data_IF_037483999985
#
_entry.id   IF_037483999985
#
_cell.length_a   1.000
_cell.length_b   1.000
_cell.length_c   1.000
_cell.angle_alpha   90.00
_cell.angle_beta   90.00
_cell.angle_gamma   90.00
#
_symmetry.space_group_name_H-M   'P 1'
#
loop_
_entity.id
_entity.type
_entity.pdbx_description
1 polymer ?
#
# COMPACT_ATOMS: atom_id res chain seq x y z
N UNK A 1 -46.36 14.39 25.56
CA UNK A 1 -45.17 13.54 26.08
C UNK A 1 -43.69 13.39 25.02
N UNK A 2 -42.55 14.40 25.48
CA UNK A 2 -42.11 15.07 24.60
C UNK A 2 -40.94 13.63 23.97
N UNK A 3 -40.18 14.52 23.13
CA UNK A 3 -39.59 13.55 21.38
C UNK A 3 -38.35 13.55 22.09
N UNK A 4 -38.01 12.31 22.66
CA UNK A 4 -36.40 12.38 22.89
C UNK A 4 -35.82 12.33 21.58
N UNK A 5 -34.97 13.26 21.12
CA UNK A 5 -34.08 13.30 20.21
C UNK A 5 -32.73 12.77 21.06
N UNK A 6 -31.93 11.45 20.21
CA UNK A 6 -31.06 11.08 20.60
C UNK A 6 -29.53 11.66 20.08
N UNK A 7 -28.84 12.35 20.44
CA UNK A 7 -27.96 12.81 20.00
C UNK A 7 -26.92 11.94 18.84
N UNK A 8 -27.31 11.86 17.31
CA UNK A 8 -25.88 11.88 16.56
C UNK A 8 -24.71 11.85 16.80
N UNK A 9 -24.28 10.80 17.14
CA UNK A 9 -22.97 10.35 17.28
C UNK A 9 -22.08 10.97 15.78
N UNK A 10 -21.76 12.51 15.82
CA UNK A 10 -21.08 12.82 15.07
C UNK A 10 -20.44 12.06 14.51
N UNK A 11 -19.89 11.49 13.40
CA UNK A 11 -18.88 10.34 12.84
C UNK A 11 -17.72 11.17 12.32
N UNK A 12 -16.76 10.97 13.19
CA UNK A 12 -15.19 11.71 12.98
C UNK A 12 -15.12 11.38 11.75
N UNK A 13 -14.19 12.62 10.92
CA UNK A 13 -14.41 12.69 9.46
C UNK A 13 -13.26 11.92 9.61
N UNK A 14 -13.59 10.59 8.81
CA UNK A 14 -11.92 9.60 8.40
C UNK A 14 -11.05 10.75 7.17
N UNK A 15 -10.23 11.27 7.87
CA UNK A 15 -8.76 11.61 7.78
C UNK A 15 -8.36 11.06 6.31
N UNK A 16 -8.62 11.19 5.20
CA UNK A 16 -8.71 10.87 3.95
C UNK A 16 -7.29 11.14 3.72
N UNK A 17 -6.12 10.10 4.25
CA UNK A 17 -5.40 10.01 3.60
C UNK A 17 -4.66 10.98 2.16
N UNK A 18 -3.73 11.75 2.59
CA UNK A 18 -3.32 12.78 1.55
C UNK A 18 -2.71 11.85 0.13
N UNK A 19 -2.48 11.89 -0.96
CA UNK A 19 -1.80 10.63 -2.03
C UNK A 19 -0.61 11.42 -2.21
N UNK A 20 0.14 12.59 -1.77
CA UNK A 20 1.25 13.60 -1.56
C UNK A 20 2.20 12.67 -0.62
N UNK A 21 1.31 11.98 0.41
CA UNK A 21 2.32 11.24 1.42
C UNK A 21 2.65 10.16 0.51
N UNK A 22 1.92 9.96 -0.02
CA UNK A 22 2.96 7.94 -0.94
C UNK A 22 4.42 8.39 -1.10
N UNK A 23 4.67 9.74 -2.13
CA UNK A 23 5.59 10.06 -2.97
C UNK A 23 7.34 9.90 -1.89
N UNK A 24 7.17 10.11 -0.83
CA UNK A 24 8.31 10.06 0.43
C UNK A 24 8.23 8.66 0.67
N UNK A 25 7.38 8.21 0.92
CA UNK A 25 7.45 6.97 1.42
C UNK A 25 7.60 5.74 -0.38
N UNK A 26 7.65 6.16 -1.33
CA UNK A 26 8.08 5.66 -2.85
C UNK A 26 9.68 5.97 -2.73
N UNK A 27 9.92 7.22 -2.40
CA UNK A 27 11.22 8.11 -1.99
C UNK A 27 12.03 6.82 -1.42
N UNK A 28 11.66 6.97 -0.41
CA UNK A 28 12.15 5.70 0.70
C UNK A 28 12.62 4.61 0.51
N UNK A 29 11.85 4.16 0.27
CA UNK A 29 11.82 2.65 -0.24
C UNK A 29 12.73 2.79 -1.50
N UNK A 30 12.62 3.17 -2.51
CA UNK A 30 13.74 3.42 -3.48
C UNK A 30 15.01 3.85 -3.02
N UNK A 31 15.22 4.79 -2.01
CA UNK A 31 16.45 4.68 -1.28
C UNK A 31 17.30 3.72 -0.87
N UNK A 32 16.34 2.94 0.10
CA UNK A 32 16.60 1.93 0.70
C UNK A 32 17.26 1.05 -0.19
N UNK A 33 16.25 0.39 -1.11
CA UNK A 33 17.17 -0.19 -2.27
C UNK A 33 18.51 0.06 -2.96
N UNK A 34 18.32 1.58 -3.58
CA UNK A 34 19.55 2.01 -3.64
C UNK A 34 21.03 1.97 -2.69
N UNK A 35 20.23 2.23 -1.21
CA UNK A 35 21.54 2.08 -0.54
C UNK A 35 21.55 0.44 -0.40
N UNK A 36 20.94 -0.71 0.02
CA UNK A 36 21.02 -2.34 0.07
C UNK A 36 21.98 -2.73 -0.96
N UNK A 37 21.87 -2.26 -2.64
CA UNK A 37 22.24 -2.58 -3.77
C UNK A 37 23.60 -1.84 -3.65
N UNK A 38 24.12 -0.89 -2.86
CA UNK A 38 25.34 -0.53 -2.73
C UNK A 38 26.00 -0.81 -1.85
N UNK A 39 25.77 -1.26 -0.38
CA UNK A 39 25.95 -2.77 0.53
C UNK A 39 26.17 -3.74 0.19
N UNK A 40 25.28 -4.15 -0.63
CA UNK A 40 25.36 -5.84 -1.01
C UNK A 40 26.27 -6.35 -2.70
N UNK A 41 27.32 -5.39 -2.79
CA UNK A 41 28.01 -5.35 -3.74
C UNK A 41 29.40 -6.93 -2.74
N UNK A 42 28.75 -7.15 -1.92
CA UNK A 42 29.75 -8.41 -1.31
C UNK A 42 30.02 -9.39 -2.46
N UNK A 43 31.05 -10.01 -2.21
CA UNK A 43 31.53 -11.23 -3.10
C UNK A 43 30.53 -12.09 -4.10
N UNK A 44 30.48 -11.82 -5.19
CA UNK A 44 29.75 -12.28 -6.61
C UNK A 44 29.93 -14.41 -6.13
N UNK A 45 31.12 -14.70 -5.87
CA UNK A 45 31.69 -15.64 -4.85
C UNK A 45 30.08 -16.33 -4.10
N UNK A 46 30.44 -15.42 -2.84
CA UNK A 46 29.31 -15.74 -1.86
C UNK A 46 27.68 -15.52 -1.99
N UNK A 47 27.10 -14.99 -3.01
CA UNK A 47 26.34 -15.26 -3.30
C UNK A 47 25.82 -16.31 -3.83
N UNK A 48 26.77 -16.81 -5.40
CA UNK A 48 26.54 -18.02 -5.64
C UNK A 48 27.05 -19.47 -4.65
N UNK A 49 27.89 -19.45 -3.54
CA UNK A 49 27.73 -20.32 -2.49
C UNK A 49 26.52 -20.46 -1.68
N UNK A 50 25.90 -19.31 -1.27
CA UNK A 50 24.47 -19.32 -0.51
C UNK A 50 23.52 -20.29 -1.72
N UNK A 51 23.47 -19.60 -3.26
CA UNK A 51 22.64 -20.39 -4.05
C UNK A 51 22.86 -21.79 -4.23
N UNK A 52 23.79 -21.98 -4.30
CA UNK A 52 24.47 -23.48 -4.29
C UNK A 52 23.97 -24.03 -2.87
N UNK A 53 24.05 -23.64 -1.96
CA UNK A 53 23.73 -24.43 -0.65
C UNK A 53 22.29 -24.39 -0.48
N UNK A 54 21.37 -23.30 -1.21
CA UNK A 54 19.74 -23.46 -1.31
C UNK A 54 19.81 -24.55 -2.11
N UNK A 55 20.21 -24.66 -3.31
CA UNK A 55 20.11 -25.63 -3.97
C UNK A 55 20.58 -27.67 -3.50
N UNK A 56 21.03 -27.72 -2.80
CA UNK A 56 22.04 -28.44 -2.09
C UNK A 56 20.72 -29.09 -1.59
N UNK A 57 20.29 -27.91 -0.15
CA UNK A 57 19.45 -28.12 0.79
C UNK A 57 17.93 -28.62 -0.15
N UNK A 58 17.81 -28.03 -0.94
CA UNK A 58 16.28 -28.69 -1.47
C UNK A 58 16.50 -29.92 -2.78
N UNK A 59 17.62 -30.09 -2.81
CA UNK A 59 17.66 -31.75 -3.57
C UNK A 59 17.80 -32.68 -2.58
N UNK A 60 18.11 -32.17 -1.44
CA UNK A 60 18.55 -33.18 -0.21
C UNK A 60 16.86 -33.67 0.37
N UNK A 61 16.32 -32.64 0.46
CA UNK A 61 14.80 -32.68 0.42
C UNK A 61 14.30 -33.01 -0.31
N UNK A 62 13.96 -33.43 -1.79
CA UNK A 62 13.36 -33.66 -2.39
C UNK A 62 12.60 -32.89 -3.58
N UNK A 63 12.98 -31.49 -2.97
CA UNK A 63 12.00 -30.26 -3.38
C UNK A 63 11.91 -29.35 -4.36
N UNK A 64 13.23 -29.66 -5.06
CA UNK A 64 13.82 -28.92 -6.09
C UNK A 64 13.06 -29.05 -7.44
N UNK A 65 11.82 -28.24 -7.25
CA UNK A 65 10.81 -28.65 -8.30
C UNK A 65 11.23 -27.29 -9.12
N UNK A 66 11.84 -26.37 -9.17
CA UNK A 66 12.22 -25.40 -9.86
C UNK A 66 13.11 -26.09 -11.06
N UNK A 67 13.83 -26.89 -10.80
CA UNK A 67 14.81 -27.77 -12.22
C UNK A 67 13.70 -28.23 -13.12
N UNK A 68 12.70 -29.29 -12.72
CA UNK A 68 11.60 -29.81 -14.01
C UNK A 68 10.75 -28.47 -14.53
N UNK A 69 10.24 -27.93 -13.71
CA UNK A 69 10.09 -26.63 -13.97
C UNK A 69 10.23 -25.26 -14.79
N UNK A 70 11.61 -25.06 -14.89
CA UNK A 70 12.43 -24.61 -15.87
C UNK A 70 12.51 -25.18 -16.78
N UNK A 71 12.39 -26.54 -16.95
CA UNK A 71 12.64 -27.23 -18.31
C UNK A 71 11.38 -27.36 -19.37
N UNK A 72 10.29 -27.60 -18.55
CA UNK A 72 9.18 -27.36 -18.79
C UNK A 72 8.70 -25.79 -19.43
N UNK A 73 9.26 -24.84 -19.41
CA UNK A 73 8.77 -23.37 -19.28
C UNK A 73 10.01 -23.05 -20.87
N UNK A 74 10.91 -23.72 -20.53
CA UNK A 74 12.23 -23.70 -21.86
C UNK A 74 11.28 -24.36 -23.08
N UNK A 75 11.24 -25.77 -23.08
CA UNK A 75 10.71 -26.37 -23.56
C UNK A 75 9.20 -25.84 -24.49
N UNK A 76 8.50 -25.71 -23.82
CA UNK A 76 7.20 -25.01 -24.39
C UNK A 76 6.97 -23.24 -24.15
N UNK A 77 7.43 -23.02 -25.46
CA UNK A 77 7.43 -21.51 -25.50
C UNK A 77 6.01 -21.16 -25.56
N UNK A 78 4.71 -21.65 -25.82
CA UNK A 78 3.75 -21.22 -25.38
C UNK A 78 3.35 -21.27 -23.49
N UNK A 79 4.38 -21.62 -23.08
CA UNK A 79 3.97 -21.36 -21.39
C UNK A 79 5.44 -20.46 -21.16
N UNK A 80 6.76 -20.37 -21.74
CA UNK A 80 7.53 -19.71 -21.62
C UNK A 80 7.69 -18.50 -21.44
N UNK A 81 7.18 -17.62 -23.17
CA UNK A 81 7.24 -16.78 -23.30
C UNK A 81 6.08 -15.53 -22.05
N UNK A 82 4.77 -16.14 -21.92
CA UNK A 82 3.45 -15.60 -21.06
C UNK A 82 4.42 -15.24 -19.77
N UNK A 83 5.05 -16.76 -19.47
CA UNK A 83 6.00 -16.33 -17.87
C UNK A 83 6.56 -15.23 -17.85
N UNK A 84 7.16 -15.34 -18.76
CA UNK A 84 8.71 -14.04 -18.86
C UNK A 84 7.67 -12.61 -19.05
N UNK A 85 6.66 -12.23 -19.49
CA UNK A 85 5.64 -11.41 -19.77
C UNK A 85 5.26 -11.11 -18.18
N UNK A 86 4.52 -12.27 -17.72
CA UNK A 86 4.24 -12.22 -16.30
C UNK A 86 5.04 -11.59 -15.39
N UNK A 87 6.19 -11.89 -15.73
CA UNK A 87 7.39 -11.72 -14.46
C UNK A 87 7.63 -10.22 -14.60
N UNK A 88 7.48 -10.16 -15.98
CA UNK A 88 8.53 -8.76 -16.38
C UNK A 88 7.63 -7.36 -15.68
N UNK A 89 6.28 -7.82 -15.87
CA UNK A 89 5.59 -6.88 -15.88
C UNK A 89 4.11 -6.55 -14.85
N UNK A 90 3.86 -7.70 -14.31
CA UNK A 90 2.19 -7.90 -13.49
C UNK A 90 2.65 -7.16 -12.20
N UNK A 91 3.78 -7.10 -11.39
CA UNK A 91 3.92 -6.71 -10.52
C UNK A 91 4.26 -5.34 -10.15
N UNK A 92 4.82 -4.49 -11.37
CA UNK A 92 4.32 -2.78 -11.26
C UNK A 92 3.21 -2.91 -11.41
N UNK A 93 1.86 -3.61 -12.19
CA UNK A 93 0.78 -3.30 -12.65
C UNK A 93 -0.07 -3.47 -11.93
N UNK A 94 -0.09 -4.98 -10.98
CA UNK A 94 -1.60 -5.62 -10.07
C UNK A 94 -1.10 -4.62 -8.66
N UNK A 95 0.15 -4.77 -8.15
CA UNK A 95 0.44 -4.20 -7.23
C UNK A 95 0.21 -2.91 -6.57
N UNK A 96 -0.05 -1.61 -7.64
CA UNK A 96 -0.28 -0.47 -7.61
C UNK A 96 -1.61 -0.18 -8.04
N UNK A 97 -2.32 -1.28 -9.06
CA UNK A 97 -3.45 -1.30 -9.16
C UNK A 97 -4.42 -1.54 -8.07
N UNK A 98 -4.15 -2.15 -6.90
CA UNK A 98 -4.41 -2.33 -6.15
C UNK A 98 -4.82 -1.82 -4.61
N UNK A 99 -3.70 -1.27 -4.91
CA UNK A 99 -2.96 0.08 -3.76
C UNK A 99 -4.07 1.48 -4.40
N UNK A 100 -4.42 1.56 -5.72
CA UNK A 100 -4.91 2.47 -6.37
C UNK A 100 -6.65 2.52 -5.73
N UNK A 101 -6.87 0.79 -6.08
CA UNK A 101 -8.61 0.18 -5.96
C UNK A 101 -8.78 0.73 -4.41
N UNK A 102 -7.53 -0.31 -3.44
CA UNK A 102 -8.16 -0.02 -2.16
C UNK A 102 -7.95 1.41 -1.57
N UNK A 103 -7.23 2.63 -2.31
CA UNK A 103 -7.35 3.75 -1.66
C UNK A 103 -8.79 4.33 -2.29
N UNK A 104 -9.19 4.21 -3.34
CA UNK A 104 -10.56 4.56 -3.82
C UNK A 104 -11.70 3.89 -3.11
N UNK A 105 -11.56 2.69 -2.85
CA UNK A 105 -12.55 1.73 -2.52
C UNK A 105 -12.90 1.34 -1.27
N UNK A 106 -11.86 1.67 -0.30
CA UNK A 106 -11.34 1.04 0.72
C UNK A 106 -10.66 2.06 1.62
N UNK A 107 -10.76 2.96 1.54
CA UNK A 107 -9.75 4.21 2.57
C UNK A 107 -9.66 3.92 3.88
N UNK A 108 -10.48 2.94 4.53
CA UNK A 108 -10.52 3.01 5.79
C UNK A 108 -9.65 1.73 6.36
N UNK A 109 -9.51 0.70 4.60
CA UNK A 109 -8.48 -0.24 5.11
C UNK A 109 -7.22 -0.61 4.76
N UNK A 110 -6.97 0.87 3.49
CA UNK A 110 -5.84 1.33 2.87
C UNK A 110 -4.44 1.45 3.66
N UNK A 111 -4.73 2.09 4.74
CA UNK A 111 -3.56 2.35 5.32
C UNK A 111 -2.84 1.43 6.03
N UNK A 112 -3.74 0.65 6.49
CA UNK A 112 -3.00 -0.97 7.52
C UNK A 112 -2.82 -1.81 5.84
N UNK A 113 -3.39 -1.62 4.65
CA UNK A 113 -2.76 -2.61 3.59
C UNK A 113 -1.39 -2.09 3.33
N UNK A 114 -1.21 -0.80 2.99
CA UNK A 114 -0.21 -0.28 2.78
C UNK A 114 1.29 -0.78 3.44
N UNK A 115 0.72 -0.23 5.00
CA UNK A 115 1.78 -0.33 6.17
C UNK A 115 2.01 -1.83 5.80
N UNK A 116 1.29 -2.94 5.57
CA UNK A 116 1.68 -4.24 5.83
C UNK A 116 2.46 -4.25 4.77
N UNK A 117 2.28 -3.82 3.41
CA UNK A 117 3.36 -4.13 2.10
C UNK A 117 4.74 -3.68 2.35
N UNK A 118 4.76 -2.54 2.58
CA UNK A 118 5.85 -1.59 2.93
C UNK A 118 7.25 -2.26 4.11
N UNK A 119 6.19 -2.66 5.00
CA UNK A 119 6.53 -3.25 6.66
C UNK A 119 7.85 -4.36 5.70
N UNK A 120 6.58 -6.01 5.15
CA UNK A 120 7.13 -6.67 4.22
C UNK A 120 8.29 -6.35 3.07
N UNK A 121 8.48 -5.62 2.74
CA UNK A 121 8.98 -4.89 1.48
C UNK A 121 10.36 -4.71 2.54
N UNK A 122 10.65 -3.73 3.04
CA UNK A 122 11.89 -3.31 4.04
C UNK A 122 12.23 -4.24 4.80
N UNK A 123 11.46 -5.36 5.00
CA UNK A 123 12.39 -7.02 5.61
C UNK A 123 13.09 -7.43 4.65
N UNK A 124 12.37 -7.45 3.26
CA UNK A 124 12.66 -8.39 2.38
C UNK A 124 14.08 -7.57 1.69
N UNK A 125 14.11 -6.42 1.66
CA UNK A 125 15.00 -5.32 1.84
C UNK A 125 16.31 -6.34 2.32
N UNK A 126 15.91 -5.43 3.94
CA UNK A 126 16.94 -6.35 4.85
C UNK A 126 17.46 -7.59 4.18
N UNK A 127 16.47 -8.16 4.12
CA UNK A 127 16.78 -10.18 4.02
C UNK A 127 17.96 -9.95 2.70
N UNK A 128 17.62 -9.69 1.73
CA UNK A 128 18.54 -9.84 0.41
C UNK A 128 20.03 -8.94 0.55
N UNK A 129 19.76 -8.11 1.62
CA UNK A 129 21.23 -7.30 1.84
C UNK A 129 22.03 -8.19 2.76
N UNK A 130 21.47 -8.71 3.17
CA UNK A 130 22.62 -9.72 4.45
C UNK A 130 23.01 -10.80 3.94
N UNK A 131 22.15 -11.89 3.02
CA UNK A 131 22.22 -12.89 2.39
C UNK A 131 21.91 -12.74 0.84
N UNK A 132 23.26 -12.08 0.21
CA UNK A 132 23.03 -12.01 -1.35
C UNK A 132 22.94 -13.78 -1.24
N UNK A 133 22.07 -13.80 -2.91
CA UNK A 133 22.02 -14.95 -3.18
C UNK A 133 22.19 -15.31 -4.51
N UNK A 134 22.15 -16.34 -5.08
CA UNK A 134 22.61 -16.13 -6.77
C UNK A 134 21.08 -17.19 -7.21
N UNK A 135 20.36 -16.74 -8.25
CA UNK A 135 19.37 -17.38 -8.63
C UNK A 135 19.70 -18.58 -9.54
N UNK A 136 18.80 -19.35 -9.60
CA UNK A 136 18.76 -20.19 -10.77
C UNK A 136 19.90 -20.50 -11.99
N UNK A 137 19.10 -19.00 -12.47
CA UNK A 137 19.52 -18.80 -13.79
C UNK A 137 20.91 -18.41 -14.61
N UNK A 138 21.52 -18.30 -12.98
CA UNK A 138 22.90 -17.46 -12.97
C UNK A 138 23.72 -18.08 -12.42
N UNK A 139 23.89 -19.77 -12.54
CA UNK A 139 24.63 -20.48 -11.76
C UNK A 139 24.79 -21.40 -13.33
N UNK A 140 26.18 -21.71 -13.22
CA UNK A 140 26.65 -22.09 -14.08
C UNK A 140 26.30 -23.25 -14.81
N UNK A 141 26.51 -23.58 -16.20
CA UNK A 141 25.13 -24.66 -17.10
C UNK A 141 25.29 -26.09 -16.60
N UNK A 142 26.34 -26.68 -15.87
CA UNK A 142 26.42 -27.92 -15.08
C UNK A 142 25.41 -28.08 -14.29
N UNK A 143 24.51 -27.20 -13.74
CA UNK A 143 23.61 -27.28 -12.88
C UNK A 143 22.08 -27.09 -13.46
N UNK A 144 22.12 -27.55 -15.26
CA UNK A 144 21.24 -27.55 -16.03
C UNK A 144 19.66 -26.35 -16.03
N UNK A 145 20.27 -25.02 -15.37
CA UNK A 145 19.24 -24.05 -15.76
C UNK A 145 19.29 -23.14 -17.31
N UNK A 146 18.41 -22.70 -17.55
CA UNK A 146 18.24 -21.97 -18.47
C UNK A 146 17.26 -20.68 -17.96
N UNK A 147 18.17 -19.44 -18.37
CA UNK A 147 17.72 -17.98 -18.34
C UNK A 147 16.56 -18.01 -19.18
N UNK A 148 15.11 -18.05 -19.23
CA UNK A 148 14.36 -18.29 -20.07
C UNK A 148 14.27 -16.57 -20.41
N UNK A 149 14.23 -15.43 -19.60
CA UNK A 149 14.03 -14.58 -20.02
C UNK A 149 15.15 -13.82 -21.20
N UNK A 150 16.62 -14.21 -20.78
CA UNK A 150 17.47 -14.13 -21.82
C UNK A 150 17.19 -14.55 -22.75
N UNK A 151 16.56 -15.98 -22.73
CA UNK A 151 16.21 -16.89 -24.15
C UNK A 151 14.90 -16.42 -24.90
N UNK A 152 14.28 -16.35 -24.40
CA UNK A 152 13.04 -15.40 -25.04
C UNK A 152 13.14 -14.13 -24.84
N UNK A 153 14.36 -13.09 -25.15
CA UNK A 153 13.92 -11.80 -24.66
C UNK A 153 14.17 -10.84 -26.17
N UNK A 154 14.12 -11.73 -27.24
CA UNK A 154 13.59 -11.16 -28.55
C UNK A 154 11.74 -10.79 -28.51
N UNK A 155 11.24 -11.77 -27.89
CA UNK A 155 9.66 -11.52 -27.89
C UNK A 155 9.25 -10.58 -27.14
N UNK A 156 10.25 -9.73 -25.91
CA UNK A 156 10.24 -8.88 -24.82
C UNK A 156 10.06 -7.65 -24.70
N UNK A 157 9.91 -6.82 -23.96
CA UNK A 157 10.70 -5.50 -24.05
C UNK A 157 11.70 -5.02 -22.89
N UNK A 158 11.87 -6.52 -22.37
CA UNK A 158 13.38 -6.30 -21.37
C UNK A 158 14.79 -7.01 -22.42
N UNK A 159 15.81 -6.87 -21.38
CA UNK A 159 16.91 -7.50 -21.84
C UNK A 159 17.38 -8.68 -21.11
N UNK A 160 18.33 -9.04 -21.56
CA UNK A 160 19.37 -9.93 -21.37
C UNK A 160 19.80 -9.87 -19.26
N UNK A 161 19.50 -8.40 -19.34
CA UNK A 161 19.59 -8.82 -17.81
C UNK A 161 18.62 -7.98 -17.02
N UNK A 162 17.92 -9.26 -15.83
CA UNK A 162 17.02 -9.05 -15.51
C UNK A 162 15.79 -9.06 -16.31
N UNK A 163 14.50 -8.95 -15.08
CA UNK A 163 13.47 -7.66 -15.51
C UNK A 163 13.33 -6.62 -16.01
N UNK A 164 14.22 -6.09 -16.00
CA UNK A 164 14.30 -4.51 -16.22
C UNK A 164 14.47 -4.14 -17.72
N UNK A 165 13.81 -3.34 -18.20
CA UNK A 165 14.02 -2.49 -19.97
C UNK A 165 14.95 -2.73 -20.12
N UNK A 166 14.80 -3.02 -21.65
CA UNK A 166 16.73 -3.03 -22.58
C UNK A 166 17.07 -1.43 -21.88
N UNK A 167 18.83 -1.78 -20.78
CA UNK A 167 19.39 -0.89 -21.04
C UNK A 167 19.42 -0.34 -19.19
N UNK A 168 18.22 -1.20 -18.55
CA UNK A 168 18.20 -0.83 -17.25
C UNK A 168 18.86 -2.03 -16.17
N UNK A 169 19.19 -3.04 -17.23
CA UNK A 169 19.65 -4.27 -15.98
C UNK A 169 20.75 -4.24 -15.13
N UNK A 170 21.05 -3.05 -14.91
CA UNK A 170 22.20 -2.48 -14.44
C UNK A 170 21.95 -1.43 -12.94
N UNK A 171 20.08 -1.35 -13.21
CA UNK A 171 19.75 -1.07 -12.10
C UNK A 171 19.58 -1.90 -11.02
N UNK A 172 18.97 -3.15 -11.54
CA UNK A 172 18.66 -4.10 -10.78
C UNK A 172 19.73 -5.33 -10.01
N UNK A 173 19.46 -5.51 -8.66
CA UNK A 173 20.40 -6.86 -8.26
C UNK A 173 19.90 -7.78 -8.64
N UNK A 174 20.49 -8.34 -9.23
CA UNK A 174 20.61 -9.80 -10.16
C UNK A 174 20.60 -10.86 -9.08
N UNK A 175 21.71 -10.48 -7.85
CA UNK A 175 22.01 -11.46 -6.38
C UNK A 175 20.80 -11.25 -5.45
N UNK A 176 19.92 -10.66 -5.70
CA UNK A 176 18.89 -10.54 -4.78
C UNK A 176 17.55 -11.60 -4.44
N UNK A 177 17.92 -12.97 -4.81
CA UNK A 177 16.84 -14.38 -5.04
C UNK A 177 16.28 -14.36 -3.72
N UNK A 178 16.36 -14.35 -2.80
CA UNK A 178 16.34 -14.97 -1.12
C UNK A 178 15.86 -13.43 -0.21
N UNK A 179 15.05 -12.90 0.00
CA UNK A 179 13.58 -13.66 -0.04
C UNK A 179 12.62 -13.47 -0.82
N UNK A 180 11.99 -14.01 -1.79
CA UNK A 180 11.17 -13.38 -2.68
C UNK A 180 10.27 -12.68 -2.94
N UNK A 181 10.19 -11.59 -3.00
CA UNK A 181 9.66 -10.47 -2.91
C UNK A 181 8.13 -10.60 -3.92
N UNK A 182 8.75 -11.03 -5.04
CA UNK A 182 7.48 -11.31 -6.26
C UNK A 182 6.56 -12.15 -5.48
N UNK A 183 6.86 -13.13 -5.08
CA UNK A 183 5.72 -14.35 -4.47
C UNK A 183 5.32 -13.22 -3.33
N UNK A 184 6.31 -12.35 -2.16
CA UNK A 184 5.47 -12.22 -1.07
C UNK A 184 4.22 -10.84 -1.87
N UNK A 185 4.47 -9.80 -2.48
CA UNK A 185 3.86 -9.38 -3.13
C UNK A 185 2.30 -9.62 -3.63
N UNK A 186 2.88 -10.64 -4.46
CA UNK A 186 1.36 -11.72 -5.35
C UNK A 186 0.61 -12.40 -4.20
N UNK A 187 1.49 -12.81 -3.31
CA UNK A 187 0.59 -13.33 -1.68
C UNK A 187 -0.14 -12.35 -1.30
N UNK A 188 0.31 -10.97 -1.14
CA UNK A 188 -0.25 -9.63 -0.46
C UNK A 188 -1.54 -9.62 -1.37
N UNK A 189 -1.25 -9.29 -2.63
CA UNK A 189 -2.23 -9.19 -3.58
C UNK A 189 -3.26 -9.85 -3.41
N UNK A 190 -3.25 -11.29 -3.35
CA UNK A 190 -4.44 -12.29 -3.04
C UNK A 190 -4.73 -12.32 -1.83
N UNK A 191 -4.80 -11.42 -0.98
CA UNK A 191 -5.35 -11.84 0.38
C UNK A 191 -6.50 -10.23 0.06
N UNK A 192 -5.86 -9.46 -0.49
CA UNK A 192 -6.52 -8.27 -0.57
C UNK A 192 -7.99 -8.20 -1.46
N UNK A 193 -7.60 -8.90 -2.54
CA UNK A 193 -8.53 -9.78 -3.58
C UNK A 193 -9.52 -10.39 -2.88
N UNK A 194 -8.72 -11.37 -1.84
CA UNK A 194 -9.51 -12.36 -0.87
C UNK A 194 -10.58 -11.88 -0.03
N UNK A 195 -10.11 -10.65 0.62
CA UNK A 195 -10.48 -10.13 1.91
C UNK A 195 -11.73 -9.31 1.51
N UNK A 196 -11.19 -8.17 0.09
CA UNK A 196 -11.86 -7.01 0.06
C UNK A 196 -12.76 -7.08 -1.55
N UNK A 197 -12.28 -8.19 -1.93
CA UNK A 197 -13.19 -8.49 -3.65
C UNK A 197 -14.32 -9.27 -3.40
N UNK A 198 -15.24 -8.02 -4.20
CA UNK A 198 -16.53 -9.75 -4.39
C UNK A 198 -16.60 -10.03 -5.11
N UNK A 199 -17.65 -11.41 -5.48
CA UNK A 199 -17.63 -12.91 -6.92
C UNK A 199 -16.94 -13.51 -7.16
N UNK A 200 -16.63 -14.43 -7.49
CA UNK A 200 -16.40 -15.66 -7.86
C UNK A 200 -14.77 -14.85 -8.34
N UNK A 201 -14.77 -14.25 -9.31
CA UNK A 201 -13.78 -14.23 -9.93
C UNK A 201 -12.73 -13.62 -9.26
N UNK A 202 -13.14 -12.27 -8.20
CA UNK A 202 -11.88 -12.00 -7.47
C UNK A 202 -11.58 -13.30 -6.40
N UNK A 203 -12.34 -14.32 -5.95
CA UNK A 203 -11.91 -15.30 -5.16
C UNK A 203 -10.81 -16.22 -6.50
N UNK A 204 -10.96 -16.35 -7.06
CA UNK A 204 -10.43 -17.56 -8.18
C UNK A 204 -9.01 -16.38 -8.63
N UNK A 205 -9.03 -14.90 -8.95
CA UNK A 205 -8.01 -14.42 -9.09
C UNK A 205 -7.14 -14.30 -7.71
N UNK A 206 -7.53 -14.00 -6.68
CA UNK A 206 -6.77 -14.28 -5.04
C UNK A 206 -6.21 -15.49 -4.90
N UNK A 207 -6.00 -16.68 -5.48
CA UNK A 207 -5.55 -17.61 -4.92
C UNK A 207 -4.81 -17.98 -6.63
N UNK A 208 -5.46 -18.38 -7.85
CA UNK A 208 -4.08 -17.66 -9.12
C UNK A 208 -3.25 -17.26 -9.11
N UNK A 209 -3.58 -16.22 -8.69
CA UNK A 209 -2.12 -15.23 -8.90
C UNK A 209 -1.07 -15.36 -7.84
N UNK A 210 -0.93 -15.69 -6.65
CA UNK A 210 0.21 -15.84 -6.22
C UNK A 210 0.44 -16.72 -6.48
N UNK A 211 -0.16 -18.14 -6.48
CA UNK A 211 0.31 -19.58 -7.17
C UNK A 211 0.94 -19.32 -8.71
N UNK A 212 0.37 -18.42 -9.71
CA UNK A 212 0.71 -18.69 -10.82
C UNK A 212 1.95 -17.62 -11.12
N UNK A 213 2.16 -16.67 -10.03
CA UNK A 213 3.89 -15.82 -9.86
C UNK A 213 4.93 -16.76 -9.05
N UNK A 214 4.10 -17.72 -8.27
CA UNK A 214 5.12 -19.06 -7.45
C UNK A 214 5.50 -19.30 -8.77
N UNK A 215 4.98 -20.44 -9.38
CA UNK A 215 5.40 -21.01 -10.54
C UNK A 215 6.34 -20.27 -11.33
N UNK A 216 6.10 -19.07 -12.11
CA UNK A 216 6.66 -17.99 -13.23
C UNK A 216 7.90 -18.01 -12.49
N UNK A 217 8.01 -17.31 -11.34
CA UNK A 217 9.85 -17.13 -10.88
C UNK A 217 10.28 -18.50 -10.94
N UNK A 218 9.97 -19.41 -10.67
CA UNK A 218 10.19 -20.70 -10.23
C UNK A 218 10.47 -21.11 -12.02
N UNK A 219 9.78 -21.51 -12.98
CA UNK A 219 10.06 -22.08 -14.09
C UNK A 219 10.80 -20.96 -14.77
N UNK A 220 10.82 -19.46 -14.23
CA UNK A 220 11.56 -18.75 -15.18
C UNK A 220 13.14 -19.00 -14.60
N UNK A 221 13.93 -19.51 -13.70
CA UNK A 221 14.95 -19.57 -12.98
C UNK A 221 15.31 -18.45 -12.23
N UNK A 222 14.50 -17.40 -12.13
CA UNK A 222 14.84 -16.47 -11.26
C UNK A 222 14.78 -16.88 -9.20
N UNK A 223 13.81 -17.64 -8.94
CA UNK A 223 13.78 -18.19 -7.32
C UNK A 223 13.95 -19.40 -7.29
N UNK A 224 14.55 -20.40 -5.92
CA UNK A 224 14.30 -21.32 -6.11
C UNK A 224 13.22 -21.25 -5.25
N UNK A 225 12.69 -22.24 -4.76
CA UNK A 225 11.51 -22.79 -3.42
C UNK A 225 11.38 -22.01 -2.47
N UNK A 226 12.58 -22.28 -2.04
CA UNK A 226 12.76 -21.90 -0.41
C UNK A 226 13.00 -20.19 -0.29
N UNK A 227 13.05 -19.60 -1.56
CA UNK A 227 13.48 -18.32 -1.58
C UNK A 227 11.74 -17.94 -1.87
N UNK A 228 10.42 -18.49 -2.67
CA UNK A 228 9.47 -18.52 -2.51
C UNK A 228 8.74 -18.79 -0.90
N UNK A 229 9.23 -19.07 -0.50
CA UNK A 229 8.91 -19.58 1.25
C UNK A 229 8.90 -18.37 2.10
N UNK A 230 10.85 -18.17 1.59
CA UNK A 230 11.13 -17.03 3.17
C UNK A 230 10.14 -15.87 2.25
N UNK A 231 9.54 -15.65 1.20
CA UNK A 231 8.97 -14.66 0.24
C UNK A 231 7.72 -14.25 1.19
N UNK A 232 6.89 -15.46 1.62
CA UNK A 232 6.10 -15.97 2.11
C UNK A 232 6.14 -15.85 3.85
N UNK A 233 6.89 -16.24 4.19
CA UNK A 233 7.36 -16.30 5.51
C UNK A 233 7.70 -14.70 5.98
N UNK A 234 8.49 -13.58 5.28
CA UNK A 234 8.70 -12.40 5.08
C UNK A 234 7.30 -11.58 5.22
N UNK A 235 6.43 -11.74 4.28
CA UNK A 235 5.38 -10.95 4.34
C UNK A 235 4.23 -11.41 5.01
N UNK A 236 4.56 -12.94 6.17
CA UNK A 236 3.67 -12.97 7.70
C UNK A 236 4.03 -12.35 8.43
N UNK A 237 5.58 -11.92 8.82
CA UNK A 237 6.03 -11.31 10.01
C UNK A 237 5.68 -9.76 9.75
N UNK A 238 5.83 -9.12 8.39
CA UNK A 238 5.06 -8.11 8.41
C UNK A 238 3.90 -8.07 8.66
N UNK A 239 3.14 -8.64 8.23
CA UNK A 239 1.84 -8.77 8.37
C UNK A 239 1.42 -8.43 10.10
N UNK A 240 2.42 -9.50 11.27
CA UNK A 240 2.23 -9.60 12.61
C UNK A 240 3.01 -8.19 12.73
N UNK A 241 3.77 -7.60 12.49
CA UNK A 241 4.65 -6.31 12.70
C UNK A 241 3.58 -4.95 12.33
N UNK A 242 2.98 -4.85 11.47
CA UNK A 242 2.12 -3.89 10.76
C UNK A 242 1.21 -2.82 11.65
N UNK A 243 0.76 -3.66 12.89
CA UNK A 243 0.30 -2.83 13.36
C UNK A 243 1.00 -1.98 14.80
N UNK A 244 1.99 -2.70 15.13
CA UNK A 244 3.35 -2.05 15.91
C UNK A 244 3.59 -0.72 15.35
N UNK A 245 4.09 -1.19 13.96
CA UNK A 245 4.46 -0.31 13.05
C UNK A 245 3.78 1.11 12.77
N UNK A 246 2.50 0.59 13.13
CA UNK A 246 1.45 1.62 12.54
C UNK A 246 1.56 2.59 13.92
N UNK A 247 1.00 1.70 15.11
CA UNK A 247 1.31 2.64 16.23
C UNK A 247 2.34 3.50 16.54
N UNK A 248 3.50 2.81 16.09
CA UNK A 248 4.93 3.93 16.42
C UNK A 248 5.00 5.26 15.28
N UNK A 249 4.31 5.01 13.94
CA UNK A 249 4.06 6.42 13.18
C UNK A 249 3.38 7.38 13.59
N UNK A 250 2.36 6.92 14.57
CA UNK A 250 1.35 7.27 14.68
C UNK A 250 1.95 8.02 16.15
N UNK A 251 3.11 8.14 16.88
CA UNK A 251 3.37 8.27 18.07
C UNK A 251 4.44 9.29 17.98
N UNK A 252 5.42 8.92 16.82
CA UNK A 252 6.40 10.10 15.95
C UNK A 252 5.65 11.08 15.38
N UNK A 253 4.78 11.09 14.61
CA UNK A 253 3.72 12.26 14.32
C UNK A 253 3.10 12.59 15.56
N UNK A 254 2.46 12.38 16.29
CA UNK A 254 2.21 13.22 17.19
C UNK A 254 3.13 13.86 17.99
N UNK A 255 4.58 13.37 18.08
CA UNK A 255 5.24 14.14 18.58
C UNK A 255 5.69 15.51 17.61
N UNK A 256 5.60 15.02 16.87
CA UNK A 256 6.51 16.09 15.53
C UNK A 256 5.46 17.07 15.63
N UNK A 257 4.02 17.19 15.59
CA UNK A 257 3.27 17.74 15.86
C UNK A 257 3.14 18.69 17.33
N UNK A 258 3.36 17.85 18.14
CA UNK A 258 3.22 19.02 19.25
C UNK A 258 4.66 19.64 19.67
N UNK A 259 5.67 18.83 19.06
CA UNK A 259 7.15 19.41 18.82
C UNK A 259 7.29 20.79 18.59
N UNK A 260 6.25 21.24 17.25
CA UNK A 260 6.05 22.42 16.46
C UNK A 260 5.57 23.02 17.08
N UNK A 261 4.98 22.72 18.41
CA UNK A 261 3.87 23.64 18.86
C UNK A 261 4.10 24.49 20.24
N UNK A 262 5.24 24.49 20.53
CA UNK A 262 5.76 24.67 21.30
C UNK A 262 6.62 26.22 21.41
N UNK A 263 6.23 27.07 21.34
CA UNK A 263 6.59 28.43 20.33
C UNK A 263 5.50 29.57 20.21
N UNK A 264 4.41 29.51 20.79
CA UNK A 264 3.66 30.42 20.64
C UNK A 264 2.46 30.77 22.62
N UNK A 265 2.61 31.02 23.48
CA UNK A 265 1.72 30.80 24.23
C UNK A 265 0.94 31.47 23.94
N UNK A 266 -0.37 31.30 23.15
CA UNK A 266 -1.24 31.83 22.67
C UNK A 266 -1.94 32.73 24.26
N UNK A 267 -1.45 33.98 24.50
CA UNK A 267 -2.49 34.11 25.28
C UNK A 267 -4.07 34.42 25.08
N UNK A 268 -4.36 33.54 26.01
CA UNK A 268 -6.00 33.37 26.22
C UNK A 268 -6.05 34.80 27.63
N UNK A 269 -6.75 35.53 26.71
CA UNK A 269 -7.27 36.53 27.41
C UNK A 269 -8.01 36.33 28.02
N UNK A 270 -8.99 35.96 29.00
CA UNK A 270 -9.67 35.33 29.63
C UNK A 270 -9.43 36.02 30.83
N UNK A 271 -10.58 37.40 31.27
CA UNK A 271 -11.01 37.83 32.69
C UNK A 271 -10.85 39.40 31.75
N UNK A 272 -12.20 40.25 32.18
CA UNK A 272 -13.47 39.65 33.00
C UNK A 272 -14.35 41.11 32.28
N UNK A 273 -15.85 40.42 31.72
CA UNK A 273 -16.94 41.05 31.60
C UNK A 273 -17.08 40.68 32.73
N UNK A 274 -16.79 41.97 33.74
CA UNK A 274 -17.73 42.52 35.10
C UNK A 274 -18.78 42.91 34.67
N UNK A 275 -20.17 42.17 34.62
CA UNK A 275 -21.50 42.74 34.79
C UNK A 275 -21.79 42.84 36.10
N UNK A 276 -21.45 44.49 37.09
CA UNK A 276 -21.67 44.62 38.49
C UNK A 276 -23.23 44.42 38.51
N UNK A 277 -23.84 43.58 39.50
CA UNK A 277 -24.90 44.13 39.67
C UNK A 277 -25.16 45.44 40.96
N UNK A 278 -25.74 45.95 40.38
CA UNK A 278 -26.59 47.00 41.60
C UNK A 278 -25.85 48.61 41.08
N UNK A 279 -26.39 49.34 40.79
CA UNK A 279 -26.89 50.36 40.47
C UNK A 279 -28.18 51.29 40.61
N UNK A 280 -28.67 52.03 41.59
CA UNK A 280 -29.93 52.81 42.39
C UNK A 280 -31.05 53.60 41.13
N UNK A 281 -32.30 53.24 41.01
CA UNK A 281 -33.10 53.77 40.55
C UNK A 281 -32.91 55.27 41.02
N UNK A 282 -33.57 56.38 40.20
CA UNK A 282 -34.64 56.96 40.49
C UNK A 282 -35.78 57.58 38.94
N UNK A 283 -36.56 56.71 38.90
CA UNK A 283 -38.34 57.23 39.55
C UNK A 283 -38.54 58.35 38.75
N UNK A 284 -40.17 58.07 38.35
CA UNK A 284 -40.99 59.15 38.11
C UNK A 284 -41.21 59.01 36.39
N UNK A 285 -42.22 58.51 35.83
CA UNK A 285 -43.50 59.33 36.39
C UNK A 285 -44.42 58.42 35.67
N UNK A 286 -45.58 57.38 36.15
CA UNK A 286 -47.60 57.15 36.42
C UNK A 286 -47.89 57.55 35.00
N UNK A 287 -49.16 57.33 34.64
CA UNK A 287 -50.24 56.82 35.00
C UNK A 287 -50.70 55.97 33.63
N UNK A 288 -51.57 55.08 34.14
CA UNK A 288 -52.76 54.88 33.85
C UNK A 288 -53.37 55.31 32.34
N UNK A 289 -54.59 54.23 32.06
CA UNK A 289 -55.28 53.15 31.98
C UNK A 289 -56.02 52.49 30.87
N UNK A 290 -56.75 51.24 31.02
CA UNK A 290 -57.29 50.38 30.31
C UNK A 290 -58.01 51.09 28.93
N UNK A 291 -58.79 50.60 28.31
CA UNK A 291 -58.98 48.95 28.09
C UNK A 291 -59.49 48.67 26.69
N UNK A 292 -60.09 47.85 26.37
CA UNK A 292 -60.70 47.30 25.13
C UNK A 292 -60.54 48.04 23.69
N UNK A 293 -61.45 47.16 22.86
CA UNK A 293 -61.66 47.12 21.15
C UNK A 293 -60.63 47.25 19.96
N UNK A 294 -60.84 45.77 19.46
CA UNK A 294 -60.78 45.52 18.27
C UNK A 294 -62.01 46.21 17.55
N UNK A 295 -62.04 46.22 16.01
CA UNK A 295 -60.78 45.94 15.03
C UNK A 295 -61.74 47.05 13.53
N UNK A 296 -60.13 46.77 12.96
CA UNK A 296 -61.02 47.47 11.32
C UNK A 296 -60.04 47.66 10.23
N UNK A 297 -60.55 47.20 9.19
CA UNK A 297 -60.03 47.41 7.94
C UNK A 297 -58.66 47.69 7.50
N UNK A 298 -58.20 46.87 6.45
CA UNK A 298 -57.81 46.71 5.03
C UNK A 298 -58.22 48.56 4.33
N UNK A 299 -57.27 48.25 3.46
CA UNK A 299 -57.64 48.28 2.00
C UNK A 299 -56.18 48.36 0.99
N UNK A 300 -56.23 47.43 0.35
CA UNK A 300 -55.51 47.45 -1.77
C UNK A 300 -54.60 48.30 -1.93
N UNK A 301 -53.66 48.04 -2.72
CA UNK A 301 -53.34 46.90 -4.23
C UNK A 301 -52.31 47.37 -4.74
N UNK A 302 -51.98 46.80 -5.64
CA UNK A 302 -50.41 47.05 -6.32
C UNK A 302 -49.86 45.90 -6.12
N UNK A 303 -49.80 45.46 -7.48
CA UNK A 303 -49.06 45.32 -8.84
C UNK A 303 -48.11 45.30 -9.01
N UNK A 304 -47.01 44.27 -10.25
CA UNK A 304 -47.29 44.14 -11.05
C UNK A 304 -46.06 43.25 -11.49
N UNK A 305 -46.46 42.34 -12.69
CA UNK A 305 -45.24 41.09 -13.15
C UNK A 305 -44.72 39.53 -13.35
N UNK A 306 -46.12 39.94 -14.43
CA UNK A 306 -46.39 38.01 -15.03
C UNK A 306 -45.22 37.75 -15.84
N UNK A 307 -45.13 36.93 -16.57
CA UNK A 307 -45.29 35.19 -15.96
C UNK A 307 -43.94 34.55 -17.06
N UNK A 308 -43.10 33.60 -16.87
CA UNK A 308 -43.94 32.07 -17.92
C UNK A 308 -42.66 31.14 -17.22
N UNK A 309 -42.86 29.64 -17.09
CA UNK A 309 -42.02 28.52 -17.41
C UNK A 309 -42.58 28.11 -18.82
N UNK A 310 -41.58 27.58 -19.37
CA UNK A 310 -41.98 26.28 -20.79
C UNK A 310 -40.93 25.49 -20.44
N UNK A 311 -41.19 25.03 -20.34
CA UNK A 311 -41.01 22.91 -20.60
C UNK A 311 -39.90 22.89 -20.42
#
# INVERSE_FOLDING_TARGET
MPQTESPGIEAAPETRSRWWIELPLILLVYGCYSAGRLLARGGVSDAVDHGLAILRIEKFLHINAEHPLNRLFTRESWLGVPADFWYASLHYLVTPALLVWLFRNRAAHYRAARTWLMTSTFLGLIGFTLLPTCPPRLLAAQHGFVDTMAYYSSYGWWGGEASAPRGMGGMTNQYAAMPSLHVGWALWCGVMLWRYGRGRAARVLAVVYPLGTTLVVMGTANHYLLDAVAGVAVMGVGLLLAPAVTRLADRVRARLVTGGSSGAPASIVSGGCQTSAGERIPRQRASRLDADAEPGAAPTDTGDGAPAPAR
#
